data_IF_504124904371
#
_entry.id   IF_504124904371
#
_cell.length_a   1.000
_cell.length_b   1.000
_cell.length_c   1.000
_cell.angle_alpha   90.00
_cell.angle_beta   90.00
_cell.angle_gamma   90.00
#
_symmetry.space_group_name_H-M   'P 1'
#
loop_
_entity.id
_entity.type
_entity.pdbx_description
1 polymer ?
#
# COMPACT_ATOMS: atom_id res chain seq x y z
N UNK A 1 -8.73 1.52 32.77
CA UNK A 1 -8.83 1.10 31.28
C UNK A 1 -9.96 2.12 30.31
N UNK A 2 -9.72 3.28 29.73
CA UNK A 2 -11.26 3.52 29.04
C UNK A 2 -11.47 3.22 28.14
N UNK A 3 -12.43 2.37 28.07
CA UNK A 3 -12.97 1.68 27.26
C UNK A 3 -13.15 2.68 26.06
N UNK A 4 -12.43 2.32 24.51
CA UNK A 4 -12.31 2.98 23.73
C UNK A 4 -14.22 3.02 23.03
N UNK A 5 -14.30 4.52 22.76
CA UNK A 5 -16.05 4.32 22.09
C UNK A 5 -16.08 3.72 20.72
N UNK A 6 -17.80 3.81 20.59
CA UNK A 6 -18.12 3.06 19.21
C UNK A 6 -17.59 3.37 18.50
N UNK A 7 -17.84 5.21 18.11
CA UNK A 7 -17.31 5.97 17.34
C UNK A 7 -15.64 6.12 17.68
N UNK A 8 -14.75 5.79 18.27
CA UNK A 8 -13.62 5.75 18.29
C UNK A 8 -12.77 4.06 17.68
N UNK A 9 -13.44 3.21 17.76
CA UNK A 9 -13.50 1.73 16.96
C UNK A 9 -13.87 2.06 15.72
N UNK A 10 -14.56 2.81 15.12
CA UNK A 10 -15.07 2.90 13.65
C UNK A 10 -14.24 3.76 13.01
N UNK A 11 -13.61 4.84 13.44
CA UNK A 11 -12.44 6.06 12.87
C UNK A 11 -11.03 5.49 13.48
N UNK A 12 -10.64 4.62 14.22
CA UNK A 12 -9.42 3.72 14.13
C UNK A 12 -9.46 2.66 12.84
N UNK A 13 -10.82 2.10 12.95
CA UNK A 13 -10.82 0.85 12.00
C UNK A 13 -9.90 0.87 10.62
N UNK A 14 -10.12 1.79 9.80
CA UNK A 14 -8.91 1.73 8.85
C UNK A 14 -7.65 1.80 9.13
N UNK A 15 -7.20 2.42 10.02
CA UNK A 15 -5.59 2.19 10.43
C UNK A 15 -5.51 0.64 11.04
N UNK A 16 -6.37 0.01 11.72
CA UNK A 16 -6.19 -1.13 12.50
C UNK A 16 -6.55 -2.25 11.50
N UNK A 17 -7.43 -2.43 10.45
CA UNK A 17 -7.23 -2.93 9.24
C UNK A 17 -6.37 -2.87 8.19
N UNK A 18 -5.64 -1.59 8.29
CA UNK A 18 -4.22 -1.32 7.14
C UNK A 18 -3.32 -2.58 7.88
N UNK A 19 -3.00 -1.82 9.46
CA UNK A 19 -2.18 -2.94 9.45
C UNK A 19 -2.20 -4.46 10.31
N UNK A 20 -3.52 -4.47 10.20
CA UNK A 20 -3.82 -6.09 10.31
C UNK A 20 -3.31 -6.64 8.98
N UNK A 21 -3.46 -6.19 7.58
CA UNK A 21 -3.00 -6.47 6.50
C UNK A 21 -1.73 -6.93 6.29
N UNK A 22 -0.67 -5.49 6.78
CA UNK A 22 0.66 -5.31 7.04
C UNK A 22 0.93 -6.70 7.62
N UNK A 23 1.13 -6.82 8.90
CA UNK A 23 0.53 -8.13 9.51
C UNK A 23 0.49 -9.53 8.32
N UNK A 24 -0.70 -9.35 8.08
CA UNK A 24 -1.01 -11.31 7.41
C UNK A 24 -0.09 -11.15 6.37
N UNK A 25 0.22 -10.07 5.49
CA UNK A 25 1.10 -9.94 4.54
C UNK A 25 2.95 -11.05 5.15
N UNK A 26 3.27 -10.31 6.37
CA UNK A 26 4.58 -10.74 7.17
C UNK A 26 4.49 -11.86 7.59
N UNK A 27 3.06 -12.70 8.25
CA UNK A 27 3.30 -13.69 9.28
C UNK A 27 1.91 -14.60 8.92
N UNK A 28 1.05 -14.63 7.93
CA UNK A 28 0.65 -15.70 7.36
C UNK A 28 0.53 -16.56 5.71
N UNK A 29 -0.57 -15.84 5.08
CA UNK A 29 -0.37 -16.45 3.75
C UNK A 29 -0.72 -15.23 3.03
N UNK A 30 -0.29 -15.02 1.37
CA UNK A 30 -0.94 -14.48 0.68
C UNK A 30 -2.46 -13.95 0.59
N UNK A 31 -3.17 -15.42 0.77
CA UNK A 31 -4.56 -14.98 0.49
C UNK A 31 -4.96 -14.22 1.62
N UNK A 32 -4.55 -14.28 2.78
CA UNK A 32 -4.64 -14.27 4.07
C UNK A 32 -4.81 -12.19 4.33
N UNK A 33 -3.61 -11.60 3.49
CA UNK A 33 -2.95 -10.76 3.45
C UNK A 33 -3.77 -10.12 2.26
N UNK A 34 -4.49 -10.48 1.32
CA UNK A 34 -4.89 -9.98 0.62
C UNK A 34 -6.47 -9.93 0.69
N UNK A 35 -7.28 -10.81 1.78
CA UNK A 35 -8.54 -10.23 2.17
C UNK A 35 -8.27 -9.35 3.23
N UNK A 36 -7.52 -9.28 3.83
CA UNK A 36 -7.46 -7.89 5.08
C UNK A 36 -7.35 -6.59 4.31
N UNK A 37 -6.72 -6.81 3.35
CA UNK A 37 -6.26 -5.87 2.31
C UNK A 37 -7.62 -4.85 2.13
N UNK A 38 -8.23 -5.87 1.51
CA UNK A 38 -9.38 -5.76 0.69
C UNK A 38 -10.76 -5.42 1.60
N UNK A 39 -10.26 -6.02 2.89
CA UNK A 39 -11.33 -5.15 4.15
C UNK A 39 -10.90 -3.75 4.23
N UNK A 40 -9.14 -3.69 4.38
CA UNK A 40 -9.05 -2.39 4.82
C UNK A 40 -9.28 -1.04 3.58
N UNK A 41 -9.35 -1.27 2.38
CA UNK A 41 -9.83 -0.88 1.20
C UNK A 41 -11.26 -0.33 1.14
N UNK A 42 -12.22 -1.32 1.72
CA UNK A 42 -12.99 -0.78 1.72
C UNK A 42 -14.04 0.37 3.58
N UNK A 43 -13.08 -0.23 3.85
CA UNK A 43 -13.31 1.00 4.94
C UNK A 43 -12.77 1.88 4.93
N UNK A 44 -10.81 2.07 4.64
CA UNK A 44 -10.50 3.29 4.20
C UNK A 44 -11.61 3.96 3.56
N UNK A 45 -11.98 3.71 2.52
CA UNK A 45 -13.17 4.22 1.33
C UNK A 45 -14.54 5.02 2.64
N UNK A 46 -15.08 4.07 2.99
CA UNK A 46 -16.19 4.30 3.71
C UNK A 46 -15.82 5.34 4.85
N UNK A 47 -14.67 6.10 5.36
CA UNK A 47 -14.75 6.88 6.53
C UNK A 47 -13.41 8.08 5.43
N UNK A 48 -13.43 7.94 3.91
CA UNK A 48 -12.70 8.90 3.36
C UNK A 48 -11.29 9.25 3.84
N UNK A 49 -10.77 7.82 4.28
CA UNK A 49 -8.89 8.04 5.18
C UNK A 49 -7.80 7.46 3.94
N UNK A 50 -7.97 8.55 3.38
CA UNK A 50 -6.97 8.13 1.82
C UNK A 50 -5.56 7.79 1.94
N UNK A 51 -5.33 8.37 3.37
CA UNK A 51 -3.80 7.54 3.92
C UNK A 51 -3.63 6.09 3.97
N UNK A 52 -4.68 5.57 4.81
CA UNK A 52 -5.00 4.44 4.82
C UNK A 52 -5.52 3.30 3.61
N UNK A 53 -5.89 3.68 2.60
CA UNK A 53 -6.58 3.90 1.23
C UNK A 53 -5.43 3.18 0.65
N UNK A 54 -4.50 3.69 0.87
CA UNK A 54 -3.07 3.72 -0.23
C UNK A 54 -2.21 2.58 0.52
N UNK A 55 -1.91 2.80 1.59
CA UNK A 55 -1.71 1.23 2.45
C UNK A 55 -2.10 0.23 2.03
N UNK A 56 -3.14 -0.01 1.93
CA UNK A 56 -3.98 -0.94 1.82
C UNK A 56 -4.00 -1.60 0.57
N UNK A 57 -4.24 -0.68 -0.28
CA UNK A 57 -3.82 -0.97 -1.82
C UNK A 57 -2.33 -1.56 -1.67
N UNK A 58 -1.23 -0.58 -1.62
CA UNK A 58 -0.25 -1.15 -2.12
C UNK A 58 -0.14 -2.95 -1.09
N UNK A 59 -0.49 -3.19 0.26
CA UNK A 59 -0.37 -4.24 0.65
C UNK A 59 -1.25 -5.40 -0.24
N UNK A 60 -2.48 -5.21 -0.49
CA UNK A 60 -3.42 -5.88 -1.54
C UNK A 60 -1.95 -5.77 -3.26
N UNK A 61 -1.64 -4.76 -3.65
CA UNK A 61 -0.70 -5.25 -4.55
C UNK A 61 0.54 -6.11 -4.44
N UNK A 62 0.96 -6.18 -3.03
CA UNK A 62 2.28 -7.29 -2.52
C UNK A 62 1.40 -8.83 -2.82
N UNK A 63 0.53 -8.76 -1.81
CA UNK A 63 -0.31 -9.98 -1.50
C UNK A 63 -0.69 -10.48 -3.01
N UNK A 64 -1.02 -10.12 -3.89
CA UNK A 64 -1.94 -10.18 -5.59
C UNK A 64 -0.81 -10.82 -6.10
N UNK A 65 0.68 -10.37 -5.80
CA UNK A 65 1.94 -10.26 -6.77
C UNK A 65 2.18 -12.52 -6.05
N UNK A 66 2.28 -12.62 -5.01
CA UNK A 66 2.56 -13.17 -4.18
C UNK A 66 1.60 -14.74 -5.28
N UNK A 67 0.47 -14.45 -5.32
CA UNK A 67 -0.58 -14.99 -5.76
C UNK A 67 -0.66 -15.09 -7.29
N UNK A 68 0.37 -14.47 -7.71
CA UNK A 68 1.28 -14.60 -9.43
C UNK A 68 -0.17 -13.61 -10.26
N UNK A 69 -1.04 -12.88 -9.73
CA UNK A 69 -1.73 -11.98 -10.17
C UNK A 69 -1.10 -10.54 -10.41
N UNK A 70 -0.35 -10.73 -11.58
CA UNK A 70 0.40 -9.63 -11.55
C UNK A 70 -0.02 -8.40 -12.14
N UNK A 71 -1.02 -8.76 -12.84
CA UNK A 71 -1.70 -7.31 -13.76
C UNK A 71 -2.35 -6.24 -12.34
N UNK A 72 -3.04 -7.58 -11.34
CA UNK A 72 -4.03 -6.67 -10.77
C UNK A 72 -2.97 -6.21 -9.27
N UNK A 73 -2.11 -6.70 -9.18
CA UNK A 73 -0.69 -6.39 -7.90
C UNK A 73 -0.41 -4.37 -9.05
N UNK A 74 -0.09 -4.78 -9.76
CA UNK A 74 0.17 -3.37 -11.14
C UNK A 74 -0.82 -2.34 -10.74
N UNK A 75 -1.99 -2.38 -10.77
CA UNK A 75 -3.42 -2.05 -10.82
C UNK A 75 -3.44 -1.36 -9.48
N UNK A 76 -3.22 -2.09 -8.20
CA UNK A 76 -3.38 -1.56 -6.95
C UNK A 76 -2.40 -0.75 -6.79
N UNK A 77 -1.01 -1.24 -7.34
CA UNK A 77 0.01 -0.35 -6.55
C UNK A 77 0.10 1.01 -7.41
N UNK A 78 -0.21 1.06 -8.42
CA UNK A 78 -0.38 2.44 -9.40
C UNK A 78 -1.51 3.20 -8.52
N UNK A 79 -2.75 2.56 -7.97
CA UNK A 79 -3.64 3.16 -7.16
C UNK A 79 -3.06 3.76 -6.27
N UNK A 80 -2.21 3.17 -4.77
CA UNK A 80 -1.52 3.76 -4.07
C UNK A 80 -0.60 4.79 -4.18
N UNK A 81 0.06 4.81 -5.56
CA UNK A 81 1.21 5.91 -5.60
C UNK A 81 0.04 7.02 -6.15
N UNK A 82 -0.66 6.79 -7.16
CA UNK A 82 -1.57 8.06 -7.44
C UNK A 82 -2.39 8.87 -6.12
N UNK A 83 -2.27 8.08 -5.08
CA UNK A 83 -3.32 8.34 -3.58
C UNK A 83 -2.24 9.01 -2.93
N UNK A 84 -0.84 8.44 -2.60
CA UNK A 84 0.07 8.89 -2.03
C UNK A 84 0.91 10.24 -2.65
N UNK A 85 0.82 10.59 -4.25
CA UNK A 85 1.23 12.06 -4.71
C UNK A 85 -0.03 12.86 -4.85
N UNK A 86 -1.14 12.62 -4.42
CA UNK A 86 -2.18 13.28 -4.12
C UNK A 86 -2.12 13.81 -2.47
N UNK A 87 -1.46 13.20 -1.86
CA UNK A 87 -1.38 13.34 -0.37
C UNK A 87 -0.30 14.26 0.13
N UNK A 88 0.66 14.17 -0.88
CA UNK A 88 2.10 15.26 -1.18
C UNK A 88 2.82 14.57 0.09
N UNK A 89 2.21 13.25 0.55
CA UNK A 89 3.85 12.88 1.94
C UNK A 89 4.73 11.80 1.25
N UNK A 90 6.08 12.81 0.93
CA UNK A 90 7.11 11.82 0.24
C UNK A 90 7.27 10.35 1.10
N UNK A 91 7.46 10.43 1.87
CA UNK A 91 7.62 8.69 2.33
C UNK A 91 6.77 7.70 2.01
N UNK A 92 5.51 8.18 1.63
CA UNK A 92 4.62 7.29 0.68
C UNK A 92 4.78 6.80 -0.83
N UNK A 93 5.64 8.65 -1.46
CA UNK A 93 5.45 8.65 -2.54
C UNK A 93 7.05 7.45 -3.03
N UNK A 94 8.21 7.69 -2.11
CA UNK A 94 9.11 6.98 -2.45
C UNK A 94 9.00 5.50 -2.43
N UNK A 95 8.20 5.26 -1.06
CA UNK A 95 7.80 3.78 -0.72
C UNK A 95 7.49 2.64 -2.22
N UNK A 96 6.12 3.43 -2.30
CA UNK A 96 5.13 2.66 -3.13
C UNK A 96 5.92 2.65 -4.66
N UNK A 97 6.65 3.59 -4.69
CA UNK A 97 7.30 3.66 -6.22
C UNK A 97 8.74 2.63 -5.93
N UNK A 98 9.31 2.22 -4.76
CA UNK A 98 10.05 1.29 -4.86
C UNK A 98 9.16 0.15 -4.00
N UNK A 99 8.30 -0.22 -4.03
CA UNK A 99 7.47 -1.33 -4.08
C UNK A 99 6.87 -1.69 -5.55
N UNK A 100 6.94 -1.01 -5.96
CA UNK A 100 6.04 -1.17 -7.20
C UNK A 100 7.75 -1.64 -8.42
N UNK A 101 8.90 -0.55 -8.05
CA UNK A 101 9.82 -1.34 -8.73
C UNK A 101 10.38 -2.56 -8.71
N UNK A 102 10.43 -2.72 -7.58
CA UNK A 102 10.70 -4.31 -6.93
C UNK A 102 9.74 -5.24 -7.63
N UNK A 103 8.12 -5.15 -7.76
CA UNK A 103 7.65 -5.99 -8.52
C UNK A 103 7.81 -6.13 -9.96
N UNK A 104 8.09 -4.74 -10.38
CA UNK A 104 8.37 -5.11 -12.19
C UNK A 104 10.05 -5.63 -12.15
N UNK A 105 10.37 -5.56 -11.76
CA UNK A 105 11.75 -6.16 -11.45
C UNK A 105 11.55 -7.64 -11.48
N UNK A 106 10.89 -8.14 -10.35
CA UNK A 106 10.51 -9.43 -10.56
C UNK A 106 9.67 -9.94 -11.53
N UNK A 107 9.14 -9.49 -12.17
CA UNK A 107 7.95 -9.66 -13.65
C UNK A 107 8.98 -9.93 -14.78
N UNK A 108 10.24 -8.98 -14.78
CA UNK A 108 11.52 -8.95 -15.98
C UNK A 108 11.23 -7.89 -16.86
N UNK A 109 10.09 -6.40 -16.22
CA UNK A 109 10.34 -5.54 -16.81
C UNK A 109 11.25 -4.48 -15.75
N UNK A 110 12.33 -5.12 -16.27
CA UNK A 110 13.47 -3.96 -15.62
C UNK A 110 13.74 -2.65 -16.09
N UNK A 111 13.08 -2.31 -17.33
CA UNK A 111 13.37 -0.78 -17.71
C UNK A 111 12.09 -0.04 -17.17
N UNK A 112 11.02 -0.62 -16.72
CA UNK A 112 10.16 -0.32 -15.78
C UNK A 112 10.26 0.05 -14.30
N UNK A 113 10.67 -0.59 -14.09
CA UNK A 113 11.67 -1.00 -12.44
C UNK A 113 12.72 0.43 -12.40
N UNK A 114 13.91 0.33 -13.41
CA UNK A 114 14.57 1.43 -13.18
C UNK A 114 14.27 2.67 -13.13
N UNK A 115 13.09 3.19 -13.89
CA UNK A 115 12.43 4.45 -13.67
C UNK A 115 11.75 4.35 -12.72
N UNK A 116 10.82 3.50 -11.87
CA UNK A 116 10.19 4.09 -10.95
C UNK A 116 11.17 3.79 -9.39
N UNK A 117 12.17 3.29 -9.13
CA UNK A 117 13.60 3.51 -8.62
C UNK A 117 14.26 4.92 -8.55
N UNK A 118 14.33 5.20 -10.10
CA UNK A 118 14.91 6.72 -10.10
C UNK A 118 13.67 7.76 -9.58
N UNK A 119 12.67 7.66 -9.44
CA UNK A 119 11.95 8.25 -9.40
C UNK A 119 11.30 8.45 -7.61
N UNK A 120 12.01 7.09 -6.79
CA UNK A 120 11.80 6.88 -5.87
C UNK A 120 13.13 7.59 -5.07
N UNK A 121 14.17 7.48 -5.56
CA UNK A 121 15.32 8.08 -5.01
C UNK A 121 15.48 9.44 -5.41
N UNK A 122 14.79 10.01 -6.44
CA UNK A 122 14.80 11.55 -6.63
C UNK A 122 13.78 12.24 -5.29
N UNK A 123 12.75 11.17 -5.03
CA UNK A 123 12.23 11.71 -3.61
C UNK A 123 12.50 12.00 -2.39
N UNK A 124 13.63 10.86 -2.32
CA UNK A 124 14.46 10.92 -1.29
C UNK A 124 15.14 11.91 -1.15
N UNK A 125 16.15 12.20 -1.81
CA UNK A 125 17.22 13.50 -2.49
C UNK A 125 16.48 14.83 -2.16
N UNK A 126 15.02 14.71 -2.75
CA UNK A 126 14.89 15.96 -2.21
C UNK A 126 14.17 16.38 -1.04
N UNK A 127 13.80 15.17 0.19
CA UNK A 127 13.59 15.17 1.13
C UNK A 127 14.89 15.71 2.47
N UNK A 128 15.95 15.05 1.66
CA UNK A 128 17.27 15.12 2.59
C UNK A 128 18.30 16.63 2.09
N UNK A 129 17.91 17.28 1.68
CA UNK A 129 18.00 18.37 1.14
C UNK A 129 17.75 19.56 1.61
#
# INVERSE_FOLDING_TARGET
MMATSAWERWYLGGKLAAARAEIALATESPEAAAEWAQKAVEMALSVRRAKYEAVARATLGKALQALGSGDRAREEMRAAIRIADRLGTPALRWRFRGDLAALLYAGGDDGGAEVLFGEAGAIIREVEA
#
